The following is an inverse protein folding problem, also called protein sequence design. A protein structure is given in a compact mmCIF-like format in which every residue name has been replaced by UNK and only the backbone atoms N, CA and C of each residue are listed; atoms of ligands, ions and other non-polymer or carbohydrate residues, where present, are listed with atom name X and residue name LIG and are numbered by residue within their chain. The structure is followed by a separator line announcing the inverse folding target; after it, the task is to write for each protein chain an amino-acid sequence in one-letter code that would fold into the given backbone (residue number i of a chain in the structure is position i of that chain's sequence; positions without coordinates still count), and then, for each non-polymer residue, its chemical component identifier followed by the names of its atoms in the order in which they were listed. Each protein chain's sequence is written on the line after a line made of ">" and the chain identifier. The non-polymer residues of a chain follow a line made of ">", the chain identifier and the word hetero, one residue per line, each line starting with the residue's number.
data_IF_876474194687
#
_entry.id   IF_876474194687
#
_cell.length_a   1.000
_cell.length_b   1.000
_cell.length_c   1.000
_cell.angle_alpha   90.00
_cell.angle_beta   90.00
_cell.angle_gamma   90.00
#
_symmetry.space_group_name_H-M   'P 1'
#
loop_
_entity.id
_entity.type
_entity.pdbx_description
1 polymer ?
#
# COMPACT_ATOMS: atom_id res chain seq x y z
N UNK A 1 -14.41 -0.82 -46.74
CA UNK A 1 -16.15 -0.65 -45.84
C UNK A 1 -16.17 -1.24 -44.84
N UNK A 2 -15.59 -1.43 -43.74
CA UNK A 2 -14.97 -2.54 -42.78
C UNK A 2 -15.03 -1.53 -41.37
N UNK A 3 -16.64 -0.63 -41.21
CA UNK A 3 -16.44 0.34 -40.21
C UNK A 3 -17.99 0.55 -39.57
N UNK A 4 -18.62 -0.48 -39.58
CA UNK A 4 -20.26 -0.64 -39.44
C UNK A 4 -20.50 -1.88 -38.34
N UNK A 5 -19.90 -2.80 -38.32
CA UNK A 5 -20.59 -3.70 -37.86
C UNK A 5 -20.45 -4.21 -36.29
N UNK A 6 -18.75 -3.54 -35.54
CA UNK A 6 -18.36 -3.43 -34.27
C UNK A 6 -19.01 -2.87 -33.12
N UNK A 7 -20.48 -2.33 -33.21
CA UNK A 7 -21.16 -1.40 -32.75
C UNK A 7 -22.27 -1.87 -31.70
N UNK A 8 -22.53 -3.58 -31.48
CA UNK A 8 -23.62 -3.97 -30.89
C UNK A 8 -23.23 -5.14 -30.39
N UNK A 9 -22.28 -5.24 -29.37
CA UNK A 9 -21.92 -6.04 -28.74
C UNK A 9 -21.41 -5.76 -27.28
N UNK A 10 -21.85 -5.05 -26.64
CA UNK A 10 -21.66 -4.03 -25.42
C UNK A 10 -22.57 -4.30 -24.45
N UNK A 11 -23.78 -4.77 -24.84
CA UNK A 11 -24.85 -4.44 -23.77
C UNK A 11 -25.49 -5.94 -23.78
N UNK A 12 -25.30 -7.33 -22.72
CA UNK A 12 -25.92 -8.07 -22.09
C UNK A 12 -25.23 -9.28 -21.52
N UNK A 13 -25.62 -9.41 -20.41
CA UNK A 13 -24.28 -10.73 -19.31
C UNK A 13 -23.50 -9.86 -18.78
N UNK A 14 -23.10 -9.82 -17.71
CA UNK A 14 -23.60 -10.50 -16.51
C UNK A 14 -22.86 -11.19 -15.50
N UNK A 15 -21.92 -11.01 -14.52
CA UNK A 15 -21.51 -11.79 -13.29
C UNK A 15 -20.73 -13.02 -14.40
N UNK A 16 -18.91 -12.77 -14.11
CA UNK A 16 -18.56 -13.38 -12.72
C UNK A 16 -17.02 -12.35 -12.84
N UNK A 17 -16.77 -12.25 -11.12
CA UNK A 17 -15.68 -11.97 -10.64
C UNK A 17 -14.28 -12.17 -11.13
N UNK A 18 -13.14 -11.08 -11.56
CA UNK A 18 -12.21 -11.19 -11.66
C UNK A 18 -11.52 -9.63 -11.56
N UNK A 19 -10.41 -9.25 -10.13
CA UNK A 19 -10.08 -8.35 -9.32
C UNK A 19 -9.00 -7.74 -10.82
N UNK A 20 -9.41 -6.42 -11.07
CA UNK A 20 -8.46 -5.74 -12.24
C UNK A 20 -8.27 -4.11 -12.50
N UNK A 21 -7.78 -3.45 -12.32
CA UNK A 21 -7.49 -2.48 -12.50
C UNK A 21 -7.31 -0.93 -12.58
N UNK A 22 -6.86 -0.12 -12.65
CA UNK A 22 -5.44 0.90 -12.57
C UNK A 22 -4.97 1.37 -13.44
N UNK A 23 -3.98 2.03 -13.39
CA UNK A 23 -3.51 3.34 -14.13
C UNK A 23 -3.32 4.40 -13.59
N UNK A 24 -2.11 5.26 -13.70
CA UNK A 24 -0.71 5.61 -15.07
C UNK A 24 0.30 4.97 -14.42
N UNK A 25 1.26 6.09 -14.06
CA UNK A 25 2.13 6.00 -15.37
C UNK A 25 3.50 6.14 -14.38
N UNK A 26 4.97 5.37 -15.47
CA UNK A 26 6.07 5.57 -14.85
C UNK A 26 6.89 6.76 -15.41
N UNK A 27 7.32 7.78 -15.06
CA UNK A 27 8.80 8.42 -15.57
C UNK A 27 10.06 7.65 -16.25
N UNK A 28 10.26 8.30 -17.07
CA UNK A 28 11.42 7.58 -18.13
C UNK A 28 12.53 7.98 -17.69
N UNK A 29 13.34 7.43 -16.69
CA UNK A 29 15.29 7.60 -16.75
C UNK A 29 15.76 6.39 -16.91
N UNK A 30 16.00 6.46 -18.09
CA UNK A 30 17.37 5.97 -19.04
C UNK A 30 18.22 6.96 -19.26
N UNK A 31 19.25 6.32 -18.17
CA UNK A 31 20.49 7.17 -18.61
C UNK A 31 21.33 6.44 -19.28
N UNK A 32 21.52 6.95 -20.52
CA UNK A 32 22.78 6.34 -21.17
C UNK A 32 23.98 6.35 -21.60
N UNK A 33 24.27 5.59 -19.96
CA UNK A 33 25.48 5.05 -19.58
C UNK A 33 26.04 4.11 -21.20
N UNK A 34 26.46 4.67 -21.71
CA UNK A 34 27.53 3.36 -23.17
C UNK A 34 28.38 2.58 -22.03
N UNK A 35 27.83 1.46 -21.46
CA UNK A 35 28.59 0.33 -20.71
C UNK A 35 28.33 -0.77 -20.99
N UNK A 36 29.26 -1.98 -21.44
CA UNK A 36 28.68 -3.58 -21.88
C UNK A 36 27.53 -4.04 -20.99
N UNK A 37 27.34 -4.58 -21.77
CA UNK A 37 25.18 -5.13 -21.54
C UNK A 37 24.81 -5.72 -20.17
N UNK A 38 25.95 -5.82 -19.44
CA UNK A 38 25.96 -5.71 -17.88
C UNK A 38 25.53 -4.80 -17.32
N UNK A 39 26.11 -3.59 -17.45
CA UNK A 39 25.59 -2.44 -16.47
C UNK A 39 24.08 -2.14 -16.87
N UNK A 40 24.01 -1.69 -17.79
CA UNK A 40 21.97 -1.79 -18.06
C UNK A 40 21.10 -2.39 -17.76
N UNK A 41 21.50 -3.60 -17.14
CA UNK A 41 20.81 -4.76 -16.61
C UNK A 41 21.05 -4.47 -14.97
N UNK A 42 22.10 -4.28 -14.49
CA UNK A 42 22.64 -3.88 -13.35
C UNK A 42 21.58 -2.56 -12.49
N UNK A 43 21.65 -1.64 -13.57
CA UNK A 43 20.77 -0.59 -13.39
C UNK A 43 19.10 -0.44 -13.18
N UNK A 44 18.91 -1.82 -13.93
CA UNK A 44 17.33 -2.02 -13.86
C UNK A 44 17.09 -3.01 -12.54
N UNK A 45 18.07 -3.71 -11.85
CA UNK A 45 17.94 -4.82 -10.92
C UNK A 45 17.45 -3.77 -9.69
N UNK A 46 18.21 -2.39 -9.71
CA UNK A 46 17.93 -1.40 -8.88
C UNK A 46 16.62 -1.07 -8.62
N UNK A 47 15.93 -2.06 -8.24
CA UNK A 47 14.27 -1.43 -7.78
C UNK A 47 13.86 -1.38 -6.89
N UNK A 48 13.71 0.08 -6.02
CA UNK A 48 13.27 -0.01 -4.79
C UNK A 48 12.31 -0.61 -4.36
N UNK A 49 12.31 -1.18 -2.82
CA UNK A 49 11.26 -2.55 -2.00
C UNK A 49 9.83 -1.50 -2.43
N UNK A 50 9.86 -0.82 -2.02
CA UNK A 50 8.46 0.06 -2.44
C UNK A 50 7.93 -0.39 -3.88
N UNK A 51 8.17 -0.44 -4.92
CA UNK A 51 7.88 -1.26 -6.31
C UNK A 51 8.09 -3.06 -6.62
N UNK A 52 7.75 -3.05 -5.26
CA UNK A 52 8.11 -4.84 -4.67
C UNK A 52 6.89 -5.39 -3.94
N UNK A 53 6.80 -4.42 -3.10
CA UNK A 53 6.17 -4.43 -1.90
C UNK A 53 5.20 -2.89 -1.35
N UNK A 54 4.01 -2.85 -2.79
CA UNK A 54 3.52 -1.79 -2.61
C UNK A 54 2.02 -2.14 -1.48
N UNK A 55 2.05 -3.36 -0.76
CA UNK A 55 0.96 -3.76 0.46
C UNK A 55 1.49 -3.44 1.25
N UNK A 56 2.60 -3.28 1.94
CA UNK A 56 3.35 -2.10 3.06
C UNK A 56 2.94 -0.65 3.13
N UNK A 57 2.83 -0.22 2.27
CA UNK A 57 2.23 1.30 2.01
C UNK A 57 1.29 1.65 2.09
N UNK A 58 -0.16 0.70 2.18
CA UNK A 58 -1.66 0.51 2.78
C UNK A 58 -1.70 0.64 4.18
N UNK A 59 -0.81 0.14 4.68
CA UNK A 59 -1.16 -0.45 6.24
C UNK A 59 -0.61 0.37 6.62
N UNK A 60 0.38 1.00 6.74
CA UNK A 60 0.79 1.55 8.29
C UNK A 60 -0.34 3.21 8.11
N UNK A 61 -0.23 3.82 7.39
CA UNK A 61 -1.48 4.64 7.21
C UNK A 61 -2.63 4.14 7.50
N UNK A 62 -3.14 3.00 7.21
CA UNK A 62 -4.65 2.52 7.77
C UNK A 62 -4.29 2.22 9.33
N UNK A 63 -3.56 1.78 9.57
CA UNK A 63 -3.54 1.71 11.16
C UNK A 63 -3.83 3.04 12.08
N UNK A 64 -2.97 4.39 11.65
CA UNK A 64 -3.23 5.60 12.40
C UNK A 64 -5.08 5.97 11.83
N UNK A 65 -5.39 5.52 10.24
CA UNK A 65 -6.78 5.93 10.51
C UNK A 65 -7.52 4.99 11.49
N UNK A 66 -7.23 3.86 11.26
CA UNK A 66 -8.36 2.77 12.07
C UNK A 66 -8.36 3.24 13.33
N UNK A 67 -7.39 3.61 14.17
CA UNK A 67 -7.62 4.44 15.46
C UNK A 67 -8.39 5.52 15.49
N UNK A 68 -8.13 6.43 14.52
CA UNK A 68 -8.56 7.90 14.75
C UNK A 68 -10.12 7.16 14.28
N UNK A 69 -10.62 6.60 13.34
CA UNK A 69 -12.22 5.91 13.27
C UNK A 69 -12.46 5.49 14.18
N UNK A 70 -11.65 4.27 15.00
CA UNK A 70 -12.33 3.56 16.28
C UNK A 70 -12.52 4.20 17.30
N UNK A 71 -11.71 5.56 17.67
CA UNK A 71 -12.22 6.70 18.74
C UNK A 71 -13.55 7.48 18.16
N UNK A 72 -13.94 7.48 16.85
CA UNK A 72 -15.42 8.04 16.13
C UNK A 72 -15.93 6.71 16.95
N UNK A 73 -16.11 5.85 16.50
CA UNK A 73 -17.07 4.58 16.93
C UNK A 73 -17.74 4.68 18.71
N UNK A 74 -16.19 4.66 19.09
CA UNK A 74 -16.42 5.21 21.02
C UNK A 74 -17.96 6.54 21.62
N UNK A 75 -17.54 7.15 20.33
CA UNK A 75 -18.94 8.32 20.51
C UNK A 75 -20.10 8.01 20.35
N UNK A 76 -20.33 6.92 20.12
CA UNK A 76 -21.55 6.40 19.60
C UNK A 76 -22.86 7.05 20.56
N UNK A 77 -23.42 7.99 19.60
CA UNK A 77 -24.61 8.88 19.58
C UNK A 77 -25.40 7.69 19.44
N UNK A 78 -27.11 8.45 20.36
CA UNK A 78 -28.41 7.37 20.09
C UNK A 78 -28.51 7.38 18.90
N UNK A 79 -28.81 6.17 18.57
CA UNK A 79 -29.86 5.92 17.07
C UNK A 79 -30.75 6.27 17.60
N UNK A 80 -31.62 7.40 16.83
CA UNK A 80 -32.85 7.30 17.22
C UNK A 80 -33.47 7.41 15.31
N UNK A 81 -34.30 6.45 15.26
CA UNK A 81 -34.89 6.03 14.22
C UNK A 81 -36.65 6.35 14.58
N UNK A 82 -37.51 6.37 13.08
CA UNK A 82 -38.65 6.75 13.36
C UNK A 82 -39.14 5.88 13.35
N UNK A 83 -38.76 4.51 12.94
CA UNK A 83 -39.57 2.85 13.51
C UNK A 83 -39.10 2.45 14.27
N UNK A 84 -39.62 2.08 15.13
CA UNK A 84 -39.71 1.39 16.75
C UNK A 84 -38.69 0.22 16.44
N UNK A 85 -38.82 -0.69 15.64
CA UNK A 85 -38.31 -1.72 15.27
C UNK A 85 -36.66 -1.59 14.52
N UNK A 86 -36.82 -0.90 13.38
CA UNK A 86 -35.72 -0.04 13.12
C UNK A 86 -34.48 0.18 14.42
N UNK A 87 -34.56 1.37 15.32
CA UNK A 87 -34.76 1.72 16.43
C UNK A 87 -33.54 0.37 17.25
N UNK A 88 -34.70 -0.88 17.36
CA UNK A 88 -34.59 -1.45 18.48
C UNK A 88 -33.01 -2.57 17.91
N UNK A 89 -33.33 -2.74 16.18
CA UNK A 89 -32.10 -3.52 15.84
C UNK A 89 -30.78 -2.52 15.60
N UNK A 90 -31.02 -1.22 15.69
CA UNK A 90 -29.49 -0.38 15.59
C UNK A 90 -29.00 -0.39 17.27
N UNK A 91 -29.71 -0.35 18.24
CA UNK A 91 -29.52 -0.35 19.53
C UNK A 91 -28.75 -1.49 19.96
N UNK A 92 -29.22 -2.83 19.26
CA UNK A 92 -28.57 -3.98 19.50
C UNK A 92 -27.40 -4.06 18.54
N UNK A 93 -27.31 -3.15 17.65
CA UNK A 93 -26.02 -3.32 16.97
C UNK A 93 -25.05 -2.24 17.49
N UNK A 94 -25.06 -1.26 17.99
CA UNK A 94 -24.70 -0.09 18.89
C UNK A 94 -23.87 -1.04 20.19
N UNK A 95 -25.01 -1.59 21.16
CA UNK A 95 -24.85 -2.78 22.74
C UNK A 95 -23.57 -3.83 22.22
N UNK A 96 -23.50 -4.54 20.94
CA UNK A 96 -22.25 -4.87 20.56
C UNK A 96 -20.89 -4.38 20.82
N UNK A 97 -20.75 -3.43 20.14
CA UNK A 97 -19.69 -3.28 19.31
C UNK A 97 -19.33 -2.17 21.10
N UNK A 98 -19.94 -1.65 21.70
CA UNK A 98 -19.63 -1.27 23.18
C UNK A 98 -19.41 -1.97 24.14
N UNK A 99 -19.74 -3.48 24.00
CA UNK A 99 -19.60 -4.30 24.58
C UNK A 99 -17.97 -4.55 24.21
N UNK A 100 -17.79 -4.79 22.68
CA UNK A 100 -16.22 -4.99 22.34
C UNK A 100 -15.27 -4.36 22.70
N UNK A 101 -15.61 -2.78 22.78
CA UNK A 101 -14.69 -1.75 23.40
C UNK A 101 -14.18 -1.93 24.91
N UNK A 102 -15.39 -2.05 25.98
CA UNK A 102 -15.83 -2.47 27.42
C UNK A 102 -14.78 -3.56 27.54
N UNK A 103 -14.98 -4.49 26.77
CA UNK A 103 -13.85 -5.99 26.74
C UNK A 103 -12.72 -6.21 26.24
N UNK A 104 -12.08 -5.31 25.37
CA UNK A 104 -10.34 -5.16 25.18
C UNK A 104 -9.76 -4.27 26.46
N UNK A 105 -10.21 -3.19 26.44
CA UNK A 105 -10.01 -2.83 27.86
C UNK A 105 -9.62 -3.44 28.93
N UNK A 106 -10.12 -4.26 29.17
CA UNK A 106 -10.10 -5.50 30.42
C UNK A 106 -9.54 -6.96 30.23
N UNK A 107 -9.10 -7.53 28.49
CA UNK A 107 -8.55 -8.14 28.16
C UNK A 107 -7.06 -7.99 28.15
N UNK A 108 -6.93 -6.49 27.94
CA UNK A 108 -4.71 -6.19 28.25
C UNK A 108 -4.65 -5.92 29.18
N UNK A 109 -5.76 -6.68 30.31
CA UNK A 109 -5.48 -6.48 31.84
C UNK A 109 -4.98 -7.86 32.27
N UNK A 110 -5.22 -9.03 31.42
CA UNK A 110 -5.21 -10.34 31.33
C UNK A 110 -4.68 -11.18 30.71
N UNK A 111 -3.83 -11.36 30.90
CA UNK A 111 -2.97 -12.37 29.81
C UNK A 111 -3.39 -13.47 29.68
N UNK A 112 -3.68 -14.53 28.73
CA UNK A 112 -2.80 -15.69 28.31
C UNK A 112 -4.18 -15.75 26.79
N UNK A 113 -5.13 -15.20 26.29
CA UNK A 113 -5.73 -15.72 24.93
C UNK A 113 -5.10 -15.74 24.24
N UNK A 114 -4.92 -16.22 23.19
CA UNK A 114 -4.60 -16.40 21.66
C UNK A 114 -4.48 -15.22 20.82
N UNK A 115 -3.78 -14.16 19.87
CA UNK A 115 -4.38 -13.44 19.05
C UNK A 115 -5.32 -13.55 18.09
N UNK A 116 -5.03 -15.01 17.71
CA UNK A 116 -6.00 -15.28 16.78
C UNK A 116 -7.53 -15.93 17.43
N UNK A 117 -7.66 -15.82 18.62
CA UNK A 117 -8.64 -16.45 19.06
C UNK A 117 -9.77 -14.85 19.25
N UNK A 118 -8.51 -13.55 19.76
CA UNK A 118 -9.22 -12.48 20.10
C UNK A 118 -9.83 -11.93 19.17
N UNK A 119 -8.90 -12.62 17.83
CA UNK A 119 -9.56 -12.10 16.41
C UNK A 119 -10.99 -12.53 15.93
N UNK A 120 -10.74 -13.76 16.30
CA UNK A 120 -12.02 -14.30 15.85
C UNK A 120 -12.99 -14.06 16.68
N UNK A 121 -13.28 -13.96 17.57
CA UNK A 121 -14.22 -13.16 18.49
C UNK A 121 -14.72 -12.13 18.55
N UNK A 122 -13.74 -11.18 17.71
CA UNK A 122 -13.67 -9.40 17.36
C UNK A 122 -14.25 -9.89 16.22
N UNK A 123 -14.38 -10.57 14.86
CA UNK A 123 -14.64 -10.82 13.61
C UNK A 123 -16.24 -11.34 13.97
N UNK A 124 -16.66 -11.94 14.89
CA UNK A 124 -17.78 -12.59 15.37
C UNK A 124 -18.64 -11.54 15.71
N UNK A 125 -18.43 -10.70 16.55
CA UNK A 125 -19.15 -9.74 17.12
C UNK A 125 -19.42 -8.68 15.92
N UNK A 126 -18.36 -8.20 15.69
CA UNK A 126 -18.69 -7.09 14.36
C UNK A 126 -19.30 -7.65 13.47
N UNK A 127 -19.42 -9.09 12.67
CA UNK A 127 -20.80 -10.02 11.54
C UNK A 127 -21.53 -9.28 12.30
N UNK A 128 -22.08 -9.99 13.99
CA UNK A 128 -23.30 -10.01 14.17
C UNK A 128 -23.88 -8.22 14.72
N UNK A 129 -23.17 -7.32 14.34
CA UNK A 129 -23.19 -6.14 14.54
C UNK A 129 -23.60 -5.69 12.69
N UNK A 130 -23.05 -5.98 12.40
CA UNK A 130 -23.30 -6.05 10.70
C UNK A 130 -24.73 -6.44 10.12
N UNK A 131 -25.41 -7.78 10.63
CA UNK A 131 -26.51 -8.20 10.54
C UNK A 131 -27.77 -7.10 11.19
N UNK A 132 -27.75 -7.00 12.11
CA UNK A 132 -28.37 -5.94 13.28
C UNK A 132 -28.38 -4.81 12.08
N UNK A 133 -27.38 -4.17 11.73
CA UNK A 133 -27.33 -2.79 11.14
C UNK A 133 -28.23 -3.09 9.56
N UNK A 134 -27.73 -4.10 8.93
CA UNK A 134 -28.42 -4.56 7.56
C UNK A 134 -30.08 -4.91 7.99
N UNK A 135 -30.21 -5.20 9.01
CA UNK A 135 -31.87 -5.71 9.31
C UNK A 135 -32.80 -4.22 9.45
N UNK A 136 -31.58 -3.22 10.28
CA UNK A 136 -32.48 -1.96 10.76
C UNK A 136 -32.60 -1.17 9.44
N UNK A 137 -31.55 -1.01 8.54
CA UNK A 137 -31.83 -0.60 7.20
C UNK A 137 -32.43 -1.21 6.45
N UNK A 138 -33.07 -2.20 6.38
CA UNK A 138 -34.09 -2.83 5.93
C UNK A 138 -35.18 -1.85 6.32
N UNK A 139 -35.61 -1.79 7.24
CA UNK A 139 -36.72 -1.12 7.91
C UNK A 139 -36.98 0.04 8.07
N UNK A 140 -35.91 1.02 8.25
CA UNK A 140 -34.95 2.42 7.84
C UNK A 140 -34.29 2.53 7.12
N UNK A 141 -34.61 2.44 5.91
CA UNK A 141 -32.91 2.82 4.63
C UNK A 141 -32.76 4.55 4.91
N UNK A 142 -33.48 5.41 5.64
CA UNK A 142 -33.15 7.00 5.50
C UNK A 142 -32.17 6.95 6.73
N UNK A 143 -31.95 6.32 8.06
CA UNK A 143 -30.93 6.10 8.75
C UNK A 143 -29.78 6.61 8.51
N UNK A 144 -29.30 7.38 8.27
CA UNK A 144 -27.77 8.22 7.82
C UNK A 144 -26.57 7.32 8.85
N UNK A 145 -26.90 7.86 10.19
CA UNK A 145 -25.83 7.46 11.35
C UNK A 145 -25.67 6.10 11.11
N UNK A 146 -26.80 5.54 11.18
CA UNK A 146 -26.92 3.60 11.15
C UNK A 146 -26.11 3.46 10.01
N UNK A 147 -26.05 3.78 9.15
CA UNK A 147 -25.74 3.39 7.56
C UNK A 147 -24.10 3.98 7.55
N UNK A 148 -23.59 5.13 8.57
CA UNK A 148 -22.21 5.92 9.13
C UNK A 148 -21.52 4.60 9.75
N UNK A 149 -22.50 3.99 10.62
CA UNK A 149 -21.96 2.53 11.41
C UNK A 149 -21.66 1.36 10.48
N UNK A 150 -22.49 1.12 9.78
CA UNK A 150 -22.36 0.39 9.01
C UNK A 150 -20.90 0.02 8.05
N UNK A 151 -20.99 0.97 7.67
CA UNK A 151 -19.29 1.28 6.63
C UNK A 151 -18.13 0.99 6.99
N UNK A 152 -17.94 1.72 8.97
CA UNK A 152 -16.94 1.57 9.25
C UNK A 152 -16.93 -0.10 10.16
N UNK A 153 -17.65 -0.68 10.24
CA UNK A 153 -18.15 -2.31 10.37
C UNK A 153 -17.44 -3.05 9.43
N UNK A 154 -18.16 -2.43 8.41
CA UNK A 154 -17.64 -2.99 6.68
C UNK A 154 -15.86 -2.86 6.60
N UNK A 155 -15.75 -1.83 7.08
CA UNK A 155 -14.09 -1.62 7.19
C UNK A 155 -13.30 -2.10 7.83
N UNK A 156 -13.28 -2.79 9.65
CA UNK A 156 -13.02 -3.55 10.44
C UNK A 156 -12.64 -4.40 9.79
N UNK A 157 -13.93 -5.25 9.19
CA UNK A 157 -13.72 -6.65 8.42
C UNK A 157 -13.14 -6.90 6.99
N UNK A 158 -12.64 -5.45 6.99
CA UNK A 158 -11.78 -5.72 5.49
C UNK A 158 -12.66 -5.86 3.90
N UNK A 159 -13.97 -5.21 4.28
CA UNK A 159 -15.21 -5.52 3.25
C UNK A 159 -15.31 -4.03 2.72
N UNK A 160 -14.05 -3.61 1.59
CA UNK A 160 -14.10 -2.40 1.80
C UNK A 160 -15.19 -2.21 0.66
N UNK A 161 -15.52 -2.97 -0.65
CA UNK A 161 -16.36 -2.80 -1.34
C UNK A 161 -17.33 -2.22 -0.75
N UNK A 162 -18.59 -2.65 -0.05
CA UNK A 162 -19.54 -2.68 0.86
C UNK A 162 -19.26 -1.51 1.86
N UNK A 163 -17.87 -1.11 2.12
CA UNK A 163 -18.09 -0.06 3.26
C UNK A 163 -18.05 1.31 2.26
N UNK A 164 -17.54 1.17 0.86
CA UNK A 164 -17.79 2.26 -0.18
C UNK A 164 -18.60 2.50 -0.76
N UNK A 165 -19.92 1.63 -0.99
CA UNK A 165 -21.07 1.38 -1.13
C UNK A 165 -22.14 2.41 -0.18
N UNK A 166 -21.75 2.09 1.34
CA UNK A 166 -22.18 2.78 2.12
C UNK A 166 -22.10 4.16 1.94
N UNK A 167 -20.46 4.29 1.97
CA UNK A 167 -19.81 5.91 2.09
C UNK A 167 -20.90 7.05 0.97
N UNK A 168 -21.01 5.85 -0.16
CA UNK A 168 -21.36 6.89 -1.44
C UNK A 168 -23.09 7.21 -1.26
N UNK A 169 -23.86 6.31 -0.71
CA UNK A 169 -24.86 6.57 -0.08
C UNK A 169 -25.25 8.00 1.10
N UNK A 170 -24.40 7.59 1.69
CA UNK A 170 -24.48 8.93 2.81
C UNK A 170 -23.89 10.34 2.54
N UNK A 171 -22.94 10.05 1.50
CA UNK A 171 -22.11 11.17 1.08
C UNK A 171 -22.86 12.07 -0.48
N UNK A 172 -24.00 11.48 -0.66
CA UNK A 172 -25.03 12.07 -1.48
C UNK A 172 -26.17 12.37 -0.68
N UNK A 173 -26.25 12.63 0.86
CA UNK A 173 -27.16 13.19 1.44
C UNK A 173 -26.95 14.57 2.16
N UNK A 174 -27.67 15.17 2.66
CA UNK A 174 -27.39 16.73 2.76
C UNK A 174 -26.93 16.43 4.04
N UNK A 175 -25.58 16.56 4.40
CA UNK A 175 -24.35 16.59 5.36
C UNK A 175 -23.02 16.08 5.68
N UNK A 176 -22.10 16.84 5.19
CA UNK A 176 -20.71 16.49 5.29
C UNK A 176 -20.08 15.52 6.27
N UNK A 177 -19.82 14.13 5.98
CA UNK A 177 -19.41 13.44 7.34
C UNK A 177 -17.58 13.76 6.38
N UNK A 178 -17.17 14.03 7.00
CA UNK A 178 -15.43 14.54 6.65
C UNK A 178 -14.72 13.06 7.37
N UNK A 179 -15.27 11.94 8.48
CA UNK A 179 -14.95 10.92 8.56
C UNK A 179 -15.20 9.76 7.37
N UNK A 180 -16.36 9.93 7.11
CA UNK A 180 -16.57 8.73 5.58
C UNK A 180 -15.90 9.52 4.39
N UNK A 181 -15.97 10.27 4.32
CA UNK A 181 -15.39 11.03 2.98
C UNK A 181 -13.67 10.50 3.15
N UNK A 182 -13.22 10.44 4.03
CA UNK A 182 -11.82 10.18 4.20
C UNK A 182 -12.24 8.55 4.13
N UNK A 183 -12.74 8.00 4.63
CA UNK A 183 -13.01 6.63 4.85
C UNK A 183 -12.96 6.09 2.68
N UNK A 184 -13.88 7.12 2.00
CA UNK A 184 -14.30 7.12 0.85
C UNK A 184 -12.65 6.98 -0.03
N UNK A 185 -11.64 7.93 0.48
CA UNK A 185 -10.85 8.53 -0.07
C UNK A 185 -9.44 7.20 0.27
N UNK A 186 -9.48 6.36 0.90
CA UNK A 186 -9.01 5.32 1.37
C UNK A 186 -9.35 3.94 0.32
N UNK A 187 -10.55 3.73 0.78
CA UNK A 187 -11.15 2.42 -0.23
C UNK A 187 -11.29 2.74 -1.12
N UNK A 188 -10.66 3.87 -2.04
CA UNK A 188 -10.77 4.13 -3.38
C UNK A 188 -9.10 4.23 -4.17
N UNK A 189 -8.35 4.27 -3.13
CA UNK A 189 -7.29 4.26 -3.20
C UNK A 189 -6.91 2.51 -3.21
N UNK A 190 -7.37 1.82 -2.43
CA UNK A 190 -7.48 0.19 -2.02
C UNK A 190 -7.98 -0.07 -3.05
N UNK A 191 -9.26 0.03 -3.75
CA UNK A 191 -9.72 -0.63 -4.64
C UNK A 191 -9.29 -0.42 -6.28
N UNK A 192 -8.36 0.73 -6.31
CA UNK A 192 -7.77 0.61 -7.72
C UNK A 192 -8.14 1.60 -8.21
N UNK A 193 -8.81 3.01 -8.01
CA UNK A 193 -9.70 4.26 -8.18
C UNK A 193 -8.69 5.30 -7.56
N UNK A 194 -7.63 5.93 -8.46
CA UNK A 194 -7.22 7.18 -7.69
C UNK A 194 -7.60 8.60 -8.10
N UNK A 195 -8.39 7.98 -9.07
CA UNK A 195 -9.12 9.53 -9.96
C UNK A 195 -9.97 10.01 -8.80
N UNK A 196 -10.60 9.05 -8.65
CA UNK A 196 -12.24 9.11 -7.57
C UNK A 196 -11.58 9.53 -6.35
N UNK A 197 -10.69 9.15 -5.71
CA UNK A 197 -9.64 9.28 -4.31
C UNK A 197 -9.47 10.73 -4.62
N UNK A 198 -8.66 11.37 -5.78
CA UNK A 198 -8.35 12.92 -6.00
C UNK A 198 -9.09 13.84 -5.95
N UNK A 199 -10.19 13.26 -6.51
CA UNK A 199 -11.58 13.69 -6.48
C UNK A 199 -12.39 14.62 -5.49
N UNK A 200 -12.27 13.12 -4.75
CA UNK A 200 -12.85 13.60 -3.00
C UNK A 200 -11.60 14.72 -2.31
N UNK A 201 -10.36 14.09 -2.44
CA UNK A 201 -9.81 14.97 -1.57
C UNK A 201 -9.31 16.56 -2.17
N UNK A 202 -9.69 16.60 -3.68
CA UNK A 202 -10.05 17.90 -4.14
C UNK A 202 -11.28 18.82 -3.40
N UNK A 203 -12.09 18.01 -3.34
CA UNK A 203 -13.37 18.58 -2.72
C UNK A 203 -13.05 18.96 -0.98
N UNK A 204 -12.35 18.03 -0.49
CA UNK A 204 -12.15 18.37 1.16
C UNK A 204 -11.16 19.93 1.13
N UNK A 205 -10.65 19.78 0.53
CA UNK A 205 -9.61 20.82 0.41
C UNK A 205 -10.01 22.08 -0.23
N UNK A 206 -11.29 22.27 -0.59
CA UNK A 206 -11.90 23.25 -1.27
C UNK A 206 -12.91 23.49 -0.12
N UNK A 207 -13.48 22.16 0.46
CA UNK A 207 -14.13 22.43 1.57
C UNK A 207 -14.07 21.96 3.28
N UNK A 208 -12.80 22.89 3.98
CA UNK A 208 -11.74 22.26 4.76
C UNK A 208 -12.83 22.13 5.80
N UNK A 209 -12.80 21.21 6.74
CA UNK A 209 -13.76 20.50 7.86
C UNK A 209 -13.52 21.92 9.22
N UNK A 210 -15.03 22.84 9.56
CA UNK A 210 -14.88 23.77 10.87
C UNK A 210 -14.48 23.06 12.03
N UNK A 211 -14.86 21.81 12.33
CA UNK A 211 -14.31 21.32 13.50
C UNK A 211 -12.61 21.08 13.53
N UNK A 212 -12.14 21.70 14.90
CA UNK A 212 -10.56 21.60 14.88
C UNK A 212 -10.38 19.88 14.86
N UNK A 213 -11.10 19.33 15.60
CA UNK A 213 -10.69 17.42 15.39
C UNK A 213 -10.59 17.14 13.95
N UNK A 214 -11.27 17.76 12.93
CA UNK A 214 -11.51 16.89 11.64
C UNK A 214 -10.62 18.04 11.28
N UNK A 215 -10.37 19.21 11.31
CA UNK A 215 -8.94 19.37 10.66
C UNK A 215 -7.75 18.92 11.10
N UNK A 216 -7.65 18.12 11.73
CA UNK A 216 -6.58 17.19 11.91
C UNK A 216 -6.24 16.01 10.68
N UNK A 217 -7.42 15.95 9.88
CA UNK A 217 -7.15 14.88 8.78
C UNK A 217 -6.57 15.93 7.50
N UNK A 218 -6.56 17.03 7.70
CA UNK A 218 -5.87 17.67 6.26
C UNK A 218 -4.34 17.17 5.97
N UNK A 219 -3.49 17.27 6.93
CA UNK A 219 -2.16 16.62 6.42
C UNK A 219 -2.50 15.13 5.75
N UNK A 220 -3.19 14.54 6.24
CA UNK A 220 -3.39 12.61 5.60
C UNK A 220 -4.39 12.99 4.72
N UNK A 221 -5.02 13.92 4.57
CA UNK A 221 -5.78 14.13 2.97
C UNK A 221 -5.12 14.55 1.77
N UNK A 222 -4.49 15.58 2.19
CA UNK A 222 -2.77 15.76 1.48
C UNK A 222 -2.12 14.64 0.40
N UNK A 223 -1.75 13.76 2.04
CA UNK A 223 -1.34 13.06 1.76
C UNK A 223 -1.63 11.59 0.86
N UNK A 224 -3.23 11.47 1.18
CA UNK A 224 -3.76 10.63 0.24
C UNK A 224 -3.65 10.99 -1.45
N UNK A 225 -3.80 12.36 -1.38
CA UNK A 225 -4.13 13.35 -2.63
C UNK A 225 -2.69 12.74 -3.41
N UNK A 226 -1.77 13.18 -2.49
CA UNK A 226 -0.74 12.77 -3.22
C UNK A 226 -0.19 11.08 -3.76
N UNK A 227 -0.98 10.31 -3.00
CA UNK A 227 -0.39 8.75 -3.24
C UNK A 227 -1.56 8.66 -4.31
N UNK A 228 -2.64 9.21 -4.32
CA UNK A 228 -3.64 9.10 -5.52
C UNK A 228 -2.73 9.67 -6.90
N UNK A 229 -1.74 11.01 -7.09
CA UNK A 229 -1.63 11.49 -8.09
C UNK A 229 -0.41 10.89 -8.64
N UNK A 230 0.40 9.65 -7.67
CA UNK A 230 1.52 8.96 -7.75
C UNK A 230 1.43 7.95 -8.09
N UNK A 231 -0.28 7.46 -7.81
CA UNK A 231 -0.96 6.32 -8.83
C UNK A 231 -1.07 6.84 -10.30
N UNK A 232 -1.47 7.89 -10.08
CA UNK A 232 -1.42 8.30 -11.78
C UNK A 232 -0.15 8.69 -12.62
N UNK A 233 0.81 8.65 -11.99
CA UNK A 233 2.35 9.09 -12.42
C UNK A 233 2.12 10.54 -12.82
N UNK A 234 1.43 11.66 -11.71
CA UNK A 234 1.89 13.22 -11.16
C UNK A 234 2.66 13.30 -10.40
N UNK A 235 3.79 12.54 -10.83
CA UNK A 235 4.86 12.27 -9.53
C UNK A 235 5.32 14.02 -8.99
N UNK A 236 5.30 15.19 -10.27
CA UNK A 236 5.37 16.91 -9.60
C UNK A 236 4.57 17.11 -8.50
N UNK A 237 2.95 16.78 -8.68
CA UNK A 237 1.52 17.35 -8.00
C UNK A 237 2.07 16.06 -7.07
N UNK A 238 2.19 15.08 -6.98
CA UNK A 238 2.23 14.04 -5.61
C UNK A 238 3.46 14.86 -4.35
N UNK A 239 4.39 15.09 -5.02
CA UNK A 239 5.84 15.77 -4.49
C UNK A 239 5.10 17.21 -3.43
N UNK A 240 4.26 18.12 -4.24
CA UNK A 240 3.53 19.17 -3.96
C UNK A 240 2.30 19.44 -2.48
N UNK A 241 1.57 17.97 -2.97
CA UNK A 241 0.54 17.51 -1.99
C UNK A 241 1.22 16.95 -0.83
N UNK A 242 2.28 15.92 -0.84
CA UNK A 242 3.41 15.47 0.18
C UNK A 242 3.97 16.47 1.05
N UNK A 243 4.56 17.77 0.48
CA UNK A 243 4.79 18.95 1.01
C UNK A 243 4.36 19.49 1.80
N UNK A 244 2.98 19.58 1.77
CA UNK A 244 2.23 20.34 1.85
C UNK A 244 1.70 19.76 3.54
N UNK A 245 1.46 18.28 3.28
CA UNK A 245 1.30 17.52 4.40
C UNK A 245 2.34 17.11 5.51
N UNK A 246 3.61 17.20 5.39
CA UNK A 246 4.71 17.03 5.89
C UNK A 246 5.20 18.58 6.44
N UNK A 247 4.61 19.93 5.97
CA UNK A 247 4.70 21.35 6.15
C UNK A 247 3.26 21.42 7.29
N UNK A 248 2.59 20.54 7.74
CA UNK A 248 1.06 21.28 8.30
C UNK A 248 1.65 20.89 9.94
N UNK A 249 1.21 22.16 10.49
CA UNK A 249 1.40 22.28 12.26
C UNK A 249 0.86 20.69 12.36
N UNK A 250 1.93 20.21 13.46
CA UNK A 250 1.45 18.93 14.09
C UNK A 250 1.96 17.19 13.19
N UNK A 251 2.24 17.48 12.42
CA UNK A 251 2.29 16.37 11.67
C UNK A 251 3.69 15.49 11.76
N UNK A 252 4.38 16.28 12.58
CA UNK A 252 5.49 15.09 13.29
C UNK A 252 4.89 14.18 14.21
N UNK A 253 3.51 14.29 14.74
CA UNK A 253 2.80 13.24 15.53
C UNK A 253 1.66 12.27 14.84
N UNK A 254 1.91 12.21 13.31
CA UNK A 254 1.68 12.36 12.58
C UNK A 254 2.19 10.89 11.59
N UNK A 255 1.77 10.40 10.05
CA UNK A 255 2.15 9.74 9.61
C UNK A 255 3.84 10.03 9.03
N UNK A 256 4.41 10.86 9.65
CA UNK A 256 5.43 11.74 8.78
C UNK A 256 5.76 11.05 7.80
N UNK A 257 7.08 9.67 8.35
CA UNK A 257 8.19 8.90 8.14
C UNK A 257 6.76 8.13 6.73
N UNK A 258 6.00 7.81 6.71
CA UNK A 258 5.09 6.96 5.20
C UNK A 258 4.82 8.10 4.24
N UNK A 259 4.58 9.40 4.61
CA UNK A 259 4.61 10.71 3.47
C UNK A 259 6.20 10.96 2.93
N UNK A 260 7.31 10.80 3.94
CA UNK A 260 8.61 10.98 3.27
C UNK A 260 9.03 9.90 2.57
N UNK A 261 8.19 8.72 2.64
CA UNK A 261 8.72 7.57 2.12
C UNK A 261 7.93 7.81 0.81
N UNK A 262 6.63 8.19 0.28
CA UNK A 262 6.15 7.89 -0.67
C UNK A 262 6.71 9.59 -1.45
N UNK A 263 7.14 10.85 -1.05
CA UNK A 263 7.86 11.88 -1.38
C UNK A 263 9.21 11.32 -1.80
N UNK A 264 10.15 10.78 -1.22
CA UNK A 264 11.07 10.08 -1.72
C UNK A 264 11.19 8.92 -2.85
N UNK A 265 9.95 8.33 -2.79
CA UNK A 265 9.51 7.59 -3.75
C UNK A 265 9.19 8.40 -5.64
N UNK A 266 8.24 9.35 -5.12
CA UNK A 266 8.23 10.55 -6.25
C UNK A 266 9.43 10.98 -6.45
N UNK A 267 9.99 11.35 -5.90
CA UNK A 267 11.80 12.51 -6.24
C UNK A 267 12.60 11.55 -6.82
N UNK A 268 12.80 9.85 -6.39
CA UNK A 268 13.38 9.05 -6.84
C UNK A 268 13.02 8.33 -8.21
N UNK A 269 11.62 8.36 -8.63
CA UNK A 269 11.01 8.37 -9.83
C UNK A 269 11.33 9.38 -11.04
N UNK A 270 11.67 10.58 -10.39
CA UNK A 270 11.94 12.00 -11.55
C UNK A 270 13.06 12.04 -11.30
N UNK A 271 14.08 11.06 -11.15
CA UNK A 271 15.54 11.26 -10.91
C UNK A 271 16.20 12.08 -10.17
N UNK A 272 15.76 12.74 -8.88
CA UNK A 272 16.03 13.85 -8.10
C UNK A 272 16.35 12.97 -6.90
N UNK A 273 17.35 12.37 -6.81
CA UNK A 273 17.82 11.60 -5.94
C UNK A 273 18.57 12.00 -4.89
N UNK A 274 18.93 13.24 -4.59
CA UNK A 274 19.39 14.16 -3.85
C UNK A 274 18.26 14.41 -3.14
N UNK A 275 16.90 14.72 -3.34
CA UNK A 275 15.68 14.90 -2.54
C UNK A 275 15.67 13.86 -1.63
N UNK A 276 15.64 12.72 -3.22
CA UNK A 276 15.11 11.19 -2.28
C UNK A 276 15.71 10.69 -0.83
N UNK A 277 17.37 10.52 -0.83
CA UNK A 277 18.09 10.49 -0.24
C UNK A 277 18.29 11.25 1.24
N UNK A 278 16.96 12.78 1.31
CA UNK A 278 17.05 13.83 2.45
C UNK A 278 15.83 13.08 3.13
N UNK A 279 14.46 12.12 2.31
CA UNK A 279 13.58 11.89 2.92
C UNK A 279 13.67 11.06 3.48
N UNK A 280 14.59 9.84 2.95
CA UNK A 280 15.05 8.89 3.48
C UNK A 280 16.08 8.74 4.94
N UNK A 281 16.83 9.45 4.41
CA UNK A 281 17.73 9.67 5.77
C UNK A 281 16.83 10.61 7.14
N UNK A 282 15.43 11.23 6.66
CA UNK A 282 14.53 11.11 7.78
C UNK A 282 13.64 10.64 8.39
N UNK A 283 14.08 9.29 7.72
CA UNK A 283 13.11 7.88 7.97
C UNK A 283 13.72 7.18 9.08
N UNK A 284 15.63 7.29 9.43
CA UNK A 284 16.34 6.45 9.88
C UNK A 284 16.33 6.12 11.49
N UNK A 285 15.67 7.31 12.04
CA UNK A 285 15.36 6.80 13.61
C UNK A 285 14.30 6.08 13.28
N UNK A 286 12.86 5.65 12.51
CA UNK A 286 11.56 5.51 12.61
C UNK A 286 11.46 4.20 12.33
N UNK A 287 12.26 4.25 10.92
CA UNK A 287 12.38 2.75 9.59
C UNK A 287 13.91 2.50 9.32
N UNK A 288 14.80 2.46 10.14
CA UNK A 288 16.09 2.18 10.09
C UNK A 288 16.62 1.66 8.96
N UNK A 289 15.81 -0.13 8.83
CA UNK A 289 16.06 -0.88 7.25
C UNK A 289 16.19 -0.46 6.04
N UNK A 290 14.45 -0.24 6.21
CA UNK A 290 13.94 0.68 4.52
C UNK A 290 14.76 2.28 4.72
N UNK A 291 15.16 2.72 5.48
CA UNK A 291 15.77 4.21 5.41
C UNK A 291 16.91 3.94 4.58
N UNK A 292 18.11 2.93 5.61
CA UNK A 292 19.21 2.67 4.74
C UNK A 292 19.17 2.12 3.26
N UNK A 293 18.02 1.34 3.20
CA UNK A 293 18.40 0.61 1.91
C UNK A 293 18.05 1.58 0.81
N UNK A 294 16.75 2.14 0.87
CA UNK A 294 16.39 2.98 0.07
C UNK A 294 17.01 4.22 -0.28
N UNK A 295 18.24 4.74 0.62
CA UNK A 295 19.09 5.75 0.34
C UNK A 295 20.56 4.93 0.02
N UNK A 296 20.40 4.19 0.54
CA UNK A 296 21.80 3.32 -0.50
C UNK A 296 21.42 3.42 -1.62
N UNK A 297 20.19 3.05 -2.55
CA UNK A 297 19.74 3.19 -3.97
C UNK A 297 19.58 4.04 -3.83
N UNK A 298 19.91 5.78 -3.73
CA UNK A 298 19.67 6.66 -4.02
C UNK A 298 21.68 7.05 -4.59
N UNK A 299 22.34 6.53 -3.58
CA UNK A 299 23.47 6.86 -3.44
C UNK A 299 24.31 5.94 -4.42
N UNK A 300 23.47 5.07 -5.11
CA UNK A 300 24.06 4.04 -6.32
C UNK A 300 23.56 4.92 -7.80
N UNK A 301 22.69 5.31 -7.38
CA UNK A 301 22.33 6.22 -8.92
C UNK A 301 22.87 7.65 -8.82
N UNK A 302 23.61 8.10 -8.02
CA UNK A 302 24.09 9.71 -7.40
C UNK A 302 25.51 9.17 -7.66
N UNK A 303 26.19 8.18 -7.75
CA UNK A 303 27.32 7.17 -7.72
C UNK A 303 28.14 7.21 -6.79
N UNK A 304 27.77 7.61 -5.93
CA UNK A 304 28.36 7.58 -3.86
C UNK A 304 28.59 6.19 -3.46
N UNK A 305 28.98 5.31 -4.44
CA UNK A 305 28.92 4.24 -3.89
C UNK A 305 29.65 3.14 -2.80
N UNK A 306 30.46 4.13 -2.10
CA UNK A 306 31.00 3.89 -0.92
C UNK A 306 30.17 4.02 0.31
N UNK A 307 29.00 5.33 -0.07
CA UNK A 307 28.29 5.70 0.97
C UNK A 307 26.70 4.47 0.84
N UNK A 308 26.54 3.96 -0.66
CA UNK A 308 25.45 3.35 -0.98
C UNK A 308 25.94 1.54 -0.01
N UNK A 309 27.73 1.25 -0.20
CA UNK A 309 27.70 0.05 0.67
C UNK A 309 27.80 0.49 1.93
N UNK A 310 28.12 1.17 2.73
CA UNK A 310 27.70 1.64 3.73
C UNK A 310 26.43 1.42 4.53
N UNK A 311 25.46 2.16 3.57
CA UNK A 311 24.20 1.86 3.90
C UNK A 311 23.32 0.83 3.35
N UNK A 312 24.15 0.20 2.60
CA UNK A 312 23.42 -1.62 2.65
C UNK A 312 23.86 -3.12 3.45
N UNK A 313 25.47 -2.02 4.20
CA UNK A 313 25.79 -2.41 5.36
C UNK A 313 25.26 -2.48 6.58
N UNK A 314 24.27 -0.97 6.61
CA UNK A 314 23.49 -1.30 8.34
C UNK A 314 22.19 -1.98 7.81
N UNK A 315 21.50 -1.86 6.82
CA UNK A 315 20.63 -2.88 6.29
C UNK A 315 20.46 -4.11 6.68
N UNK A 316 21.72 -4.56 6.19
CA UNK A 316 22.08 -6.21 6.42
C UNK A 316 21.99 -6.58 8.12
N UNK A 317 22.75 -5.30 8.86
CA UNK A 317 22.81 -5.58 10.35
C UNK A 317 21.67 -5.54 10.86
N UNK A 318 20.40 -4.37 10.65
CA UNK A 318 19.14 -4.13 11.24
C UNK A 318 18.55 -5.51 11.23
N UNK A 319 18.55 -6.36 9.71
CA UNK A 319 17.48 -7.49 9.70
C UNK A 319 18.64 -8.81 10.21
N UNK A 320 19.80 -9.09 10.72
CA UNK A 320 20.35 -9.89 11.58
C UNK A 320 20.05 -9.63 12.54
N UNK A 321 20.16 -8.79 13.23
CA UNK A 321 19.59 -8.40 14.52
C UNK A 321 18.11 -8.62 14.75
N UNK A 322 16.98 -8.81 14.07
CA UNK A 322 16.04 -8.99 14.35
C UNK A 322 15.55 -10.53 13.58
N UNK A 323 16.32 -11.19 12.85
CA UNK A 323 16.64 -12.41 12.29
C UNK A 323 15.18 -12.36 11.05
N UNK A 324 15.02 -11.42 10.49
CA UNK A 324 14.56 -11.21 9.15
C UNK A 324 15.76 -10.65 8.02
N UNK A 325 16.13 -11.82 7.49
CA UNK A 325 17.21 -11.28 6.49
C UNK A 325 16.15 -11.36 5.06
N UNK A 326 16.31 -9.88 4.69
CA UNK A 326 15.52 -9.69 3.28
C UNK A 326 17.12 -9.93 1.84
N UNK A 327 16.93 -10.81 1.15
CA UNK A 327 17.36 -10.68 0.03
C UNK A 327 18.32 -9.60 -0.59
N UNK A 328 16.85 -8.93 -1.13
CA UNK A 328 16.90 -7.67 -1.63
C UNK A 328 18.18 -6.78 -1.33
N UNK A 329 18.37 -7.06 0.14
CA UNK A 329 19.53 -6.06 0.46
C UNK A 329 20.93 -6.28 0.42
N UNK A 330 21.18 -7.61 0.18
CA UNK A 330 22.58 -8.67 -0.78
C UNK A 330 22.79 -8.14 -2.21
N UNK A 331 21.25 -8.04 -3.20
CA UNK A 331 21.38 -7.72 -4.23
C UNK A 331 21.73 -6.40 -4.10
N UNK A 332 21.55 -5.25 -3.68
CA UNK A 332 21.88 -3.61 -3.14
C UNK A 332 23.31 -3.65 -3.15
N UNK A 333 24.06 -4.50 -2.55
CA UNK A 333 25.23 -4.36 -2.08
C UNK A 333 25.99 -5.30 -3.05
N UNK A 334 25.81 -6.39 -3.56
CA UNK A 334 26.43 -7.24 -4.64
C UNK A 334 25.98 -6.32 -5.63
N UNK A 335 25.05 -5.48 -6.57
CA UNK A 335 24.98 -4.48 -7.59
C UNK A 335 26.30 -3.37 -7.42
N UNK A 336 26.08 -2.79 -6.34
CA UNK A 336 27.33 -2.27 -5.81
C UNK A 336 28.46 -2.30 -6.07
N UNK A 337 29.48 -3.81 -5.14
CA UNK A 337 30.13 -4.30 -5.68
C UNK A 337 30.67 -4.30 -6.86
N UNK A 338 30.04 -4.79 -7.72
CA UNK A 338 30.09 -5.41 -9.44
C UNK A 338 30.70 -3.65 -10.15
N UNK A 339 29.49 -2.80 -9.59
CA UNK A 339 29.95 -1.68 -10.39
C UNK A 339 31.49 -1.24 -9.42
N UNK A 340 31.76 -1.15 -8.84
CA UNK A 340 33.21 -0.99 -8.10
C UNK A 340 33.92 -1.81 -8.95
N UNK A 341 33.85 -2.67 -9.64
CA UNK A 341 34.71 -3.95 -10.12
C UNK A 341 35.18 -5.14 -9.00
N UNK A 342 34.56 -4.89 -8.24
CA UNK A 342 35.02 -6.54 -7.12
C UNK A 342 33.45 -7.59 -8.23
N UNK A 343 33.87 -8.34 -8.93
CA UNK A 343 33.23 -9.63 -8.61
C UNK A 343 33.28 -10.30 -7.88
N UNK A 344 34.43 -10.59 -7.15
CA UNK A 344 33.90 -11.36 -6.09
C UNK A 344 33.13 -11.49 -4.54
N UNK A 345 33.02 -10.15 -4.35
CA UNK A 345 32.38 -9.97 -3.25
C UNK A 345 30.79 -9.55 -3.93
N UNK A 346 30.37 -9.04 -5.32
CA UNK A 346 29.51 -9.00 -5.99
C UNK A 346 28.55 -10.54 -6.22
N UNK A 347 29.32 -11.20 -6.37
CA UNK A 347 29.43 -12.67 -6.70
C UNK A 347 28.75 -13.52 -5.42
N UNK A 348 29.43 -13.25 -4.00
CA UNK A 348 29.11 -13.87 -2.88
C UNK A 348 28.05 -13.19 -2.33
N UNK A 349 27.64 -11.98 -2.29
CA UNK A 349 26.05 -11.21 -2.01
C UNK A 349 25.26 -12.08 -3.03
N UNK A 350 25.14 -11.78 -4.41
CA UNK A 350 24.32 -12.47 -5.30
C UNK A 350 23.81 -14.55 -4.96
N UNK A 351 24.87 -14.79 -4.01
CA UNK A 351 24.90 -16.10 -3.52
C UNK A 351 23.89 -15.99 -2.36
N UNK A 352 24.50 -15.45 -1.86
CA UNK A 352 23.39 -15.06 -0.29
C UNK A 352 21.88 -14.63 -0.79
N UNK A 353 22.16 -13.77 -1.63
CA UNK A 353 20.19 -13.37 -2.03
C UNK A 353 19.64 -14.69 -2.48
N UNK A 354 20.18 -15.01 -3.59
CA UNK A 354 19.13 -16.78 -4.16
C UNK A 354 19.66 -17.54 -2.88
N UNK A 355 19.89 -17.97 -1.82
CA UNK A 355 19.83 -18.56 -0.98
C UNK A 355 18.53 -18.12 0.45
N UNK A 356 18.64 -17.23 0.25
CA UNK A 356 17.35 -16.53 0.89
C UNK A 356 16.28 -16.18 0.26
N UNK A 357 15.89 -16.05 -0.83
CA UNK A 357 14.79 -15.97 -2.09
C UNK A 357 14.64 -17.42 -2.04
N UNK A 358 15.52 -18.56 -1.56
CA UNK A 358 14.92 -20.25 -1.87
C UNK A 358 13.91 -20.59 -0.60
N UNK A 359 14.48 -20.18 0.28
CA UNK A 359 14.12 -20.09 1.53
C UNK A 359 12.71 -19.76 1.57
N UNK A 360 12.65 -18.23 1.47
CA UNK A 360 11.18 -17.42 1.00
C UNK A 360 10.12 -18.20 0.14
N UNK A 361 10.71 -18.86 -0.90
CA UNK A 361 10.12 -19.36 -2.06
C UNK A 361 9.07 -20.68 -1.28
N UNK A 362 10.07 -21.41 -0.57
CA UNK A 362 9.86 -22.55 0.52
C UNK A 362 8.93 -22.14 1.33
N UNK A 363 9.19 -21.48 1.90
CA UNK A 363 8.15 -20.51 2.94
C UNK A 363 6.71 -20.10 2.35
N UNK A 364 6.88 -19.71 1.49
CA UNK A 364 5.25 -18.71 1.18
C UNK A 364 5.24 -19.01 -0.60
N UNK A 365 5.56 -19.61 -1.03
CA UNK A 365 5.37 -19.81 -2.79
C UNK A 365 3.94 -20.43 -3.21
N UNK A 366 3.16 -20.61 -2.39
CA UNK A 366 1.84 -20.90 -2.44
C UNK A 366 1.07 -19.31 -2.59
N UNK A 367 1.55 -18.06 -1.43
CA UNK A 367 0.69 -17.55 -0.89
C UNK A 367 0.96 -15.98 -1.76
N UNK A 368 2.35 -15.83 -2.30
CA UNK A 368 2.72 -14.62 -2.32
C UNK A 368 2.38 -13.60 -3.63
N UNK A 369 1.72 -14.57 -4.75
CA UNK A 369 1.53 -14.29 -6.06
C UNK A 369 2.41 -14.04 -7.18
N UNK A 370 3.52 -14.34 -6.75
CA UNK A 370 4.69 -14.43 -7.67
C UNK A 370 5.84 -13.85 -7.57
N UNK A 371 5.77 -12.90 -6.44
CA UNK A 371 6.86 -11.92 -6.25
C UNK A 371 7.77 -12.77 -5.77
N UNK A 372 7.80 -14.09 -4.83
CA UNK A 372 9.09 -14.76 -4.52
C UNK A 372 9.94 -15.20 -5.67
N UNK A 373 9.36 -15.63 -6.37
CA UNK A 373 9.34 -15.89 -7.76
C UNK A 373 10.79 -14.78 -8.87
N UNK A 374 9.42 -13.77 -8.94
CA UNK A 374 10.44 -12.72 -9.42
C UNK A 374 11.53 -12.43 -8.25
N UNK A 375 11.72 -11.97 -7.40
CA UNK A 375 13.38 -11.63 -6.24
C UNK A 375 14.26 -13.24 -6.98
N UNK A 376 13.92 -14.38 -6.64
CA UNK A 376 14.44 -15.31 -7.04
C UNK A 376 14.72 -15.09 -8.62
N UNK A 377 14.35 -15.39 -9.43
CA UNK A 377 14.59 -15.08 -11.03
C UNK A 377 15.60 -13.44 -11.38
N UNK A 378 15.69 -12.44 -10.13
CA UNK A 378 16.39 -11.37 -10.28
C UNK A 378 17.80 -12.01 -9.63
N UNK A 379 17.82 -12.53 -9.28
CA UNK A 379 19.11 -13.07 -8.13
C UNK A 379 20.03 -14.13 -9.12
N UNK A 380 19.17 -14.73 -9.84
CA UNK A 380 19.64 -15.66 -11.01
C UNK A 380 20.00 -14.95 -12.06
N UNK A 381 19.66 -13.90 -12.53
CA UNK A 381 19.72 -13.08 -13.91
C UNK A 381 21.07 -12.07 -12.97
N UNK A 382 21.41 -12.07 -11.67
CA UNK A 382 22.62 -11.10 -11.19
C UNK A 382 23.67 -12.11 -11.62
N UNK A 383 23.36 -13.35 -10.84
CA UNK A 383 24.43 -14.69 -11.14
C UNK A 383 24.90 -14.71 -13.01
N UNK A 384 24.50 -14.57 -13.86
CA UNK A 384 24.07 -14.55 -15.12
C UNK A 384 23.85 -15.77 -15.63
N UNK A 385 22.76 -16.20 -14.80
CA UNK A 385 22.57 -17.24 -15.38
C UNK A 385 20.54 -17.09 -16.03
N UNK A 386 20.59 -16.49 -17.34
CA UNK A 386 20.04 -15.44 -17.99
C UNK A 386 18.63 -16.60 -18.05
N UNK A 387 18.84 -18.06 -18.47
CA UNK A 387 18.09 -19.53 -18.72
C UNK A 387 17.14 -19.53 -17.55
N UNK A 388 18.26 -19.62 -17.06
CA UNK A 388 17.14 -20.42 -15.36
C UNK A 388 16.22 -18.68 -14.55
N UNK A 389 16.73 -17.66 -14.96
CA UNK A 389 16.04 -16.28 -14.56
C UNK A 389 14.82 -16.40 -15.13
N UNK A 390 15.23 -16.36 -16.94
CA UNK A 390 14.18 -16.50 -17.90
C UNK A 390 12.72 -17.36 -17.41
N UNK A 391 13.25 -19.11 -17.00
CA UNK A 391 12.30 -19.76 -17.07
C UNK A 391 11.39 -19.10 -15.24
N UNK A 392 12.15 -18.78 -14.54
CA UNK A 392 11.50 -18.69 -13.36
C UNK A 392 10.74 -17.23 -13.40
N UNK A 393 11.00 -16.45 -14.25
CA UNK A 393 9.94 -15.56 -14.41
C UNK A 393 8.96 -15.68 -15.26
N UNK A 394 8.93 -16.73 -15.96
CA UNK A 394 7.53 -17.32 -16.59
C UNK A 394 7.44 -18.00 -15.32
N UNK A 395 7.03 -19.00 -14.77
CA UNK A 395 6.69 -19.18 -13.47
C UNK A 395 6.10 -18.43 -12.92
N UNK A 396 6.63 -17.03 -12.84
CA UNK A 396 6.11 -15.50 -11.72
C UNK A 396 5.55 -15.30 -12.32
N UNK A 397 5.13 -15.08 -13.60
CA UNK A 397 4.14 -14.62 -14.43
C UNK A 397 2.97 -15.48 -14.41
N UNK A 398 3.25 -16.48 -14.81
CA UNK A 398 1.76 -17.68 -14.60
C UNK A 398 1.00 -17.70 -13.84
N UNK A 399 1.61 -17.08 -12.06
CA UNK A 399 1.31 -16.95 -10.89
C UNK A 399 0.51 -15.65 -10.65
N UNK A 400 1.28 -14.26 -11.42
CA UNK A 400 0.82 -13.19 -10.89
C UNK A 400 -0.50 -13.24 -12.12
N UNK A 401 -0.37 -13.92 -13.29
CA UNK A 401 -1.59 -13.93 -13.81
C UNK A 401 -2.84 -14.54 -13.40
N UNK A 402 -2.54 -15.52 -12.87
CA UNK A 402 -3.59 -16.34 -11.60
C UNK A 402 -4.23 -15.56 -10.95
N UNK A 403 -3.07 -14.63 -10.37
CA UNK A 403 -3.65 -13.83 -8.88
C UNK A 403 -4.24 -12.36 -9.60
N UNK A 404 -4.27 -11.77 -10.94
CA UNK A 404 -4.50 -10.73 -11.30
C UNK A 404 -3.48 -9.39 -10.90
N UNK A 405 -2.30 -9.51 -11.11
CA UNK A 405 -1.25 -8.93 -10.13
C UNK A 405 -0.38 -7.75 -11.40
N UNK A 406 -1.05 -6.76 -11.99
CA UNK A 406 -0.85 -6.12 -13.31
C UNK A 406 0.76 -5.38 -13.21
N UNK A 407 0.90 -4.72 -11.65
CA UNK A 407 1.85 -4.13 -11.47
C UNK A 407 3.11 -5.23 -11.24
N UNK A 408 3.04 -6.40 -10.99
CA UNK A 408 3.58 -7.30 -10.88
C UNK A 408 4.05 -8.06 -12.50
N UNK A 409 3.06 -8.29 -13.51
CA UNK A 409 2.87 -8.87 -14.16
C UNK A 409 3.61 -7.56 -15.25
N UNK A 410 3.68 -6.44 -15.12
CA UNK A 410 4.21 -4.99 -15.77
C UNK A 410 5.58 -5.24 -15.76
N UNK A 411 6.10 -5.46 -14.55
CA UNK A 411 7.56 -5.69 -13.99
C UNK A 411 8.23 -6.92 -14.44
N UNK A 412 7.48 -8.16 -14.53
CA UNK A 412 8.09 -9.19 -15.05
C UNK A 412 7.95 -8.87 -16.57
N UNK A 413 7.30 -8.59 -17.26
CA UNK A 413 7.52 -8.35 -18.75
C UNK A 413 8.49 -7.35 -19.14
N UNK A 414 8.84 -6.61 -18.10
CA UNK A 414 9.87 -5.75 -18.41
C UNK A 414 11.24 -6.36 -18.26
N UNK A 415 11.48 -7.58 -17.88
CA UNK A 415 12.64 -7.74 -16.96
C UNK A 415 12.55 -9.27 -18.44
N UNK A 416 11.39 -9.74 -18.68
CA UNK A 416 11.66 -10.75 -19.88
C UNK A 416 12.23 -10.04 -21.01
N UNK A 417 11.63 -8.87 -21.25
CA UNK A 417 12.09 -7.94 -22.63
C UNK A 417 13.92 -7.41 -22.21
N UNK A 418 14.05 -7.63 -21.11
CA UNK A 418 15.67 -6.84 -21.20
C UNK A 418 16.56 -8.41 -21.05
N UNK A 419 15.79 -9.71 -20.82
CA UNK A 419 17.05 -10.89 -20.73
C UNK A 419 16.81 -11.17 -22.28
N UNK A 420 15.81 -11.05 -22.90
CA UNK A 420 15.51 -10.88 -24.66
C UNK A 420 16.89 -10.43 -25.37
N UNK A 421 17.66 -9.57 -24.69
CA UNK A 421 18.37 -8.84 -25.38
C UNK A 421 19.80 -9.12 -25.33
#
# INVERSE_FOLDING_TARGET
>A
MVSRMFRRAFLRSGATSVLFTSVSAWGLVATEAKGKTGARFAEAVLVPTFLLNSEALGIAPMTAWSKLLSRQLDQGKILFSQTPDADRSFRRAANRLTLLGSQSSKRSAVKKTSWQEEKKETDRILRAALDEYTTGLQLDPTAIQARTERALVYWQLQQIDEALIDCDIVLDSPGDNFTLRAMRILGRLQSGDPAGATTDCGWVLEHPPTDPSDAMLLPLVLAARGEAQHALGQEEQAIIDYTAALNFPGAQEGPAYTVRFSRGCAYYALGKYQQASEDFSAMSQSQPEIAFYDRGLCYVKLNRLQEALRDFDLAIRWDSDLQHAEGDHYIGRGLTWQLLGDETKARQDYLYALALYKADLARYGDENKGRPRLRLALAYATLGERETARQTLLLAKAEADSKQDIPLLRSINKYLQLLSK
#
